data_IF_559191940898
#
_entry.id   IF_559191940898
#
_cell.length_a   1.000
_cell.length_b   1.000
_cell.length_c   1.000
_cell.angle_alpha   90.00
_cell.angle_beta   90.00
_cell.angle_gamma   90.00
#
_symmetry.space_group_name_H-M   'P 1'
#
loop_
_entity.id
_entity.type
_entity.pdbx_description
1 polymer ?
#
# COMPACT_ATOMS: atom_id res chain seq x y z
N UNK A 1 35.01 -57.42 10.50
CA UNK A 1 35.80 -56.56 9.24
C UNK A 1 36.69 -58.03 9.31
N UNK A 2 36.60 -58.49 7.46
CA UNK A 2 37.63 -59.48 7.15
C UNK A 2 39.05 -58.92 6.98
N UNK A 3 40.39 -59.49 7.12
CA UNK A 3 41.43 -59.27 7.38
C UNK A 3 41.95 -59.43 5.58
N UNK A 4 41.73 -58.40 5.43
CA UNK A 4 42.11 -58.25 3.90
C UNK A 4 43.70 -58.09 3.72
N UNK A 5 44.17 -59.25 3.51
CA UNK A 5 45.68 -59.22 3.36
C UNK A 5 46.57 -58.38 2.46
N UNK A 6 46.97 -57.84 2.54
CA UNK A 6 47.33 -56.76 1.26
C UNK A 6 48.39 -57.66 0.24
N UNK A 7 48.09 -57.44 -1.10
CA UNK A 7 48.59 -58.48 -2.46
C UNK A 7 50.42 -58.33 -1.81
N UNK A 8 51.29 -58.89 -2.40
CA UNK A 8 52.41 -58.76 -2.12
C UNK A 8 53.11 -57.89 -3.04
N UNK A 9 54.34 -57.56 -2.44
CA UNK A 9 54.74 -55.91 -3.53
C UNK A 9 55.61 -56.74 -4.07
N UNK A 10 54.94 -55.61 -5.72
CA UNK A 10 55.34 -55.98 -6.73
C UNK A 10 57.13 -55.02 -7.22
N UNK A 11 57.55 -55.53 -8.08
CA UNK A 11 59.26 -54.88 -8.32
C UNK A 11 58.94 -54.72 -9.60
N UNK A 12 58.65 -52.81 -9.05
CA UNK A 12 58.46 -52.04 -10.27
C UNK A 12 60.00 -51.63 -10.39
N UNK A 13 60.39 -51.26 -11.56
CA UNK A 13 61.41 -50.43 -12.31
C UNK A 13 61.42 -49.12 -11.85
N UNK A 14 62.91 -48.98 -10.87
CA UNK A 14 62.87 -46.98 -10.98
C UNK A 14 64.07 -46.71 -11.22
N UNK A 15 63.65 -45.36 -11.81
CA UNK A 15 65.31 -44.46 -12.32
C UNK A 15 65.90 -44.17 -10.92
N UNK A 16 67.15 -44.49 -11.18
CA UNK A 16 68.80 -44.17 -10.43
C UNK A 16 68.14 -43.32 -9.27
N UNK A 17 67.85 -42.05 -9.40
CA UNK A 17 67.53 -41.06 -8.54
C UNK A 17 66.64 -41.26 -7.64
N UNK A 18 65.52 -41.86 -8.11
CA UNK A 18 64.23 -42.15 -7.24
C UNK A 18 64.03 -43.27 -6.25
N UNK A 19 65.46 -43.94 -6.40
CA UNK A 19 65.11 -45.38 -5.84
C UNK A 19 65.49 -45.41 -4.18
N UNK A 20 66.20 -44.59 -3.35
CA UNK A 20 66.19 -43.77 -2.00
C UNK A 20 64.78 -43.40 -1.76
N UNK A 21 64.33 -42.98 -2.40
CA UNK A 21 62.59 -42.67 -1.97
C UNK A 21 61.92 -43.61 -2.10
N UNK A 22 61.61 -44.04 -3.15
CA UNK A 22 60.52 -45.10 -3.18
C UNK A 22 60.84 -46.47 -2.41
N UNK A 23 62.41 -46.26 -1.96
CA UNK A 23 62.24 -47.61 -0.78
C UNK A 23 61.94 -46.65 0.75
N UNK A 24 62.28 -45.93 0.94
CA UNK A 24 61.32 -45.16 1.94
C UNK A 24 60.11 -45.15 2.19
N UNK A 25 59.54 -44.68 1.37
CA UNK A 25 57.81 -45.07 0.73
C UNK A 25 57.67 -46.64 0.99
N UNK A 26 58.38 -47.34 0.17
CA UNK A 26 57.65 -48.65 0.31
C UNK A 26 58.24 -49.67 1.89
N UNK A 27 58.97 -48.77 3.30
CA UNK A 27 58.96 -49.57 4.11
C UNK A 27 58.12 -48.49 5.11
N UNK A 28 57.48 -47.41 4.58
CA UNK A 28 56.61 -47.06 5.12
C UNK A 28 55.12 -47.28 5.20
N UNK A 29 54.61 -47.85 4.08
CA UNK A 29 53.53 -48.56 3.53
C UNK A 29 53.87 -49.19 4.48
N UNK A 30 54.79 -50.75 4.37
CA UNK A 30 54.86 -52.04 5.38
C UNK A 30 54.92 -51.90 6.91
N UNK A 31 54.92 -50.52 7.39
CA UNK A 31 55.43 -49.62 8.58
C UNK A 31 53.81 -49.43 9.01
N UNK A 32 52.26 -49.55 7.90
CA UNK A 32 51.05 -49.28 8.34
C UNK A 32 50.90 -47.68 8.21
N UNK A 33 52.00 -46.82 8.03
CA UNK A 33 51.98 -45.53 7.97
C UNK A 33 50.77 -44.63 7.26
N UNK A 34 50.86 -45.69 6.03
CA UNK A 34 49.80 -44.92 4.97
C UNK A 34 48.62 -45.41 5.32
N UNK A 35 48.30 -46.07 5.61
CA UNK A 35 46.60 -46.74 6.01
C UNK A 35 46.45 -45.80 7.60
N UNK A 36 47.38 -45.74 8.07
CA UNK A 36 46.78 -44.60 9.03
C UNK A 36 46.49 -43.25 8.93
N UNK A 37 47.43 -42.87 7.68
CA UNK A 37 47.39 -41.47 7.44
C UNK A 37 46.06 -41.65 6.71
N UNK A 38 45.92 -42.25 6.06
CA UNK A 38 44.38 -42.53 4.92
C UNK A 38 43.22 -42.08 5.96
N UNK A 39 43.18 -43.71 7.25
CA UNK A 39 42.38 -43.46 7.87
C UNK A 39 42.13 -42.13 8.62
N UNK A 40 42.91 -41.59 9.17
CA UNK A 40 43.11 -40.54 10.02
C UNK A 40 42.38 -38.92 8.47
N UNK A 41 42.64 -39.17 7.64
CA UNK A 41 42.22 -38.13 6.79
C UNK A 41 40.69 -38.22 6.44
N UNK A 42 40.39 -39.54 6.13
CA UNK A 42 38.75 -40.31 6.45
C UNK A 42 37.81 -39.91 7.59
N UNK A 43 38.58 -40.44 8.68
CA UNK A 43 37.99 -39.81 10.04
C UNK A 43 37.40 -38.36 10.17
N UNK A 44 39.09 -37.27 9.54
CA UNK A 44 38.90 -35.78 9.79
C UNK A 44 37.64 -35.22 8.52
N UNK A 45 37.87 -35.81 7.48
CA UNK A 45 36.63 -35.37 6.40
C UNK A 45 34.91 -35.84 6.68
N UNK A 46 34.97 -37.56 7.74
CA UNK A 46 33.36 -37.57 8.08
C UNK A 46 33.18 -36.25 9.60
N UNK A 47 34.32 -36.15 9.73
CA UNK A 47 34.06 -34.57 11.11
C UNK A 47 33.35 -33.68 10.42
N UNK A 48 34.13 -33.33 9.48
CA UNK A 48 33.67 -31.96 8.33
C UNK A 48 32.70 -32.37 8.29
N UNK A 49 31.80 -33.43 7.07
CA UNK A 49 30.86 -33.39 6.68
C UNK A 49 29.77 -33.84 7.99
N UNK A 50 29.72 -34.40 9.10
CA UNK A 50 28.72 -34.29 10.49
C UNK A 50 28.55 -32.46 11.00
N UNK A 51 29.81 -31.77 10.63
CA UNK A 51 30.28 -30.57 11.20
C UNK A 51 28.86 -29.80 10.51
N UNK A 52 28.98 -29.81 9.07
CA UNK A 52 28.89 -29.09 7.78
C UNK A 52 27.15 -29.30 7.67
N UNK A 53 26.91 -30.88 8.13
CA UNK A 53 24.86 -30.90 8.58
C UNK A 53 24.39 -29.94 9.33
N UNK A 54 24.46 -28.62 9.41
CA UNK A 54 23.61 -28.33 10.21
C UNK A 54 22.58 -28.39 9.64
N UNK A 55 21.79 -28.92 10.53
CA UNK A 55 20.23 -29.35 10.10
C UNK A 55 19.32 -27.92 9.79
N UNK A 56 19.55 -27.54 8.39
CA UNK A 56 18.69 -26.22 8.38
C UNK A 56 17.19 -26.45 8.30
N UNK A 57 16.75 -27.88 8.24
CA UNK A 57 15.34 -28.27 8.25
C UNK A 57 14.75 -28.36 9.45
N UNK A 58 15.67 -28.50 10.74
CA UNK A 58 15.08 -28.40 12.04
C UNK A 58 15.52 -27.34 12.51
N UNK A 59 16.10 -26.08 12.05
CA UNK A 59 16.65 -25.18 12.86
C UNK A 59 15.25 -24.19 13.02
N UNK A 60 15.42 -23.96 14.54
CA UNK A 60 14.10 -22.63 14.88
C UNK A 60 13.92 -21.41 14.38
N UNK A 61 14.88 -21.21 13.43
CA UNK A 61 14.72 -19.83 12.68
C UNK A 61 14.17 -20.03 10.91
N UNK A 62 14.36 -21.42 10.53
CA UNK A 62 13.73 -22.16 9.21
C UNK A 62 12.21 -21.68 9.10
N UNK A 63 12.17 -23.10 10.75
CA UNK A 63 10.54 -22.57 10.90
C UNK A 63 10.05 -21.95 11.06
N UNK A 64 10.45 -20.97 12.14
CA UNK A 64 9.72 -19.72 12.15
C UNK A 64 9.96 -18.58 10.61
N UNK A 65 11.17 -18.70 9.83
CA UNK A 65 10.55 -18.20 8.86
C UNK A 65 9.43 -19.03 7.80
N UNK A 66 9.32 -20.10 7.51
CA UNK A 66 8.37 -20.81 7.13
C UNK A 66 6.96 -20.44 7.54
N UNK A 67 6.58 -20.50 9.26
CA UNK A 67 5.59 -19.85 9.45
C UNK A 67 5.34 -18.63 9.20
N UNK A 68 6.21 -17.57 8.92
CA UNK A 68 5.91 -16.18 8.31
C UNK A 68 5.38 -15.97 7.46
N UNK A 69 6.20 -16.85 6.50
CA UNK A 69 5.57 -16.77 4.72
C UNK A 69 4.62 -17.71 4.32
N UNK A 70 3.70 -18.85 5.66
CA UNK A 70 2.48 -19.06 5.38
C UNK A 70 1.49 -17.59 5.48
N UNK A 71 2.18 -16.85 6.91
CA UNK A 71 0.88 -15.93 7.55
C UNK A 71 1.31 -14.65 6.12
N UNK A 72 2.48 -14.60 5.45
CA UNK A 72 2.55 -13.60 4.29
C UNK A 72 1.29 -14.44 3.23
N UNK A 73 1.20 -15.39 2.89
CA UNK A 73 0.89 -16.06 1.65
C UNK A 73 -0.88 -15.95 2.37
N UNK A 74 -1.06 -16.10 2.95
CA UNK A 74 -2.52 -16.01 3.84
C UNK A 74 -3.10 -14.50 3.43
N UNK A 75 -2.36 -13.41 4.58
CA UNK A 75 -2.64 -12.07 4.22
C UNK A 75 -2.71 -11.63 2.70
N UNK A 76 -1.42 -12.00 1.73
CA UNK A 76 -1.65 -11.60 0.14
C UNK A 76 -3.34 -12.13 -0.33
N UNK A 77 -3.85 -13.65 0.14
CA UNK A 77 -4.60 -14.15 -0.53
C UNK A 77 -5.77 -13.43 -0.05
N UNK A 78 -5.87 -12.95 1.31
CA UNK A 78 -7.18 -12.21 1.29
C UNK A 78 -7.27 -10.94 1.09
N UNK A 79 -6.02 -9.92 0.80
CA UNK A 79 -5.85 -9.14 0.04
C UNK A 79 -5.96 -8.74 -0.98
N UNK A 80 -6.07 -9.93 -2.42
CA UNK A 80 -6.60 -10.07 -3.17
C UNK A 80 -8.05 -10.39 -3.37
N UNK A 81 -8.63 -11.06 -2.57
CA UNK A 81 -10.51 -11.18 -2.40
C UNK A 81 -10.72 -9.42 -2.11
N UNK A 82 -9.92 -9.17 -1.30
CA UNK A 82 -10.25 -7.84 -0.99
C UNK A 82 -10.51 -6.44 -2.54
N UNK A 83 -9.18 -7.00 -3.03
CA UNK A 83 -9.64 -5.96 -4.44
C UNK A 83 -10.31 -6.54 -5.35
N UNK A 84 -10.29 -7.26 -5.52
CA UNK A 84 -11.36 -8.34 -6.33
C UNK A 84 -12.84 -7.82 -6.29
N UNK A 85 -13.68 -7.92 -4.60
CA UNK A 85 -14.96 -7.58 -4.13
C UNK A 85 -14.77 -6.04 -4.53
N UNK A 86 -13.72 -5.11 -4.18
CA UNK A 86 -13.64 -3.73 -4.72
C UNK A 86 -14.08 -3.79 -5.91
N UNK A 87 -13.31 -3.95 -6.76
CA UNK A 87 -13.41 -3.60 -8.65
C UNK A 87 -14.58 -4.32 -8.79
N UNK A 88 -14.81 -5.57 -8.25
CA UNK A 88 -16.33 -5.86 -9.03
C UNK A 88 -17.44 -4.79 -8.35
N UNK A 89 -17.40 -4.00 -7.04
CA UNK A 89 -18.45 -3.24 -6.70
C UNK A 89 -18.43 -1.93 -7.85
N UNK A 90 -16.93 -1.51 -7.62
CA UNK A 90 -16.21 -0.57 -8.82
C UNK A 90 -17.02 -0.99 -10.13
N UNK A 91 -17.36 -1.67 -10.91
CA UNK A 91 -17.68 -1.98 -12.11
C UNK A 91 -19.54 -2.01 -12.18
N UNK A 92 -19.81 -2.43 -11.27
CA UNK A 92 -21.52 -2.54 -10.67
C UNK A 92 -22.16 -1.31 -10.45
N UNK A 93 -20.82 -0.54 -9.87
CA UNK A 93 -21.12 1.52 -9.93
C UNK A 93 -21.42 2.12 -11.23
N UNK A 94 -19.96 1.61 -12.30
CA UNK A 94 -19.99 1.89 -13.21
C UNK A 94 -21.11 1.80 -14.60
N UNK A 95 -21.36 0.62 -14.28
CA UNK A 95 -22.60 -0.15 -15.08
C UNK A 95 -23.96 0.82 -14.37
N UNK A 96 -23.94 1.18 -13.53
CA UNK A 96 -25.45 2.12 -13.48
C UNK A 96 -25.04 3.57 -13.83
N UNK A 97 -23.77 4.18 -13.40
CA UNK A 97 -23.59 5.55 -14.19
C UNK A 97 -23.57 5.24 -15.70
N UNK A 98 -23.15 4.21 -16.26
CA UNK A 98 -23.49 4.10 -17.84
C UNK A 98 -24.95 4.06 -17.99
N UNK A 99 -25.99 2.72 -17.19
CA UNK A 99 -27.47 3.56 -17.78
C UNK A 99 -27.79 4.22 -17.51
N UNK A 100 -27.34 5.54 -16.56
CA UNK A 100 -28.05 6.47 -15.99
C UNK A 100 -27.83 7.40 -17.00
N UNK A 101 -26.83 7.64 -17.93
CA UNK A 101 -25.94 8.74 -18.85
C UNK A 101 -26.97 8.00 -19.84
N UNK A 102 -26.96 6.69 -20.76
CA UNK A 102 -27.77 5.97 -21.54
C UNK A 102 -29.18 6.96 -21.57
N UNK A 103 -29.95 6.32 -20.55
CA UNK A 103 -31.39 7.02 -20.12
C UNK A 103 -31.25 8.36 -20.10
N UNK A 104 -30.48 9.48 -19.42
CA UNK A 104 -30.46 10.82 -19.99
C UNK A 104 -30.32 10.74 -21.00
N UNK A 105 -29.31 10.16 -22.12
CA UNK A 105 -29.51 10.91 -23.75
C UNK A 105 -30.73 10.58 -24.25
N UNK A 106 -31.27 9.59 -23.85
CA UNK A 106 -32.46 8.89 -24.96
C UNK A 106 -33.69 9.64 -24.07
N UNK A 107 -34.08 10.17 -22.76
CA UNK A 107 -35.13 10.80 -22.23
C UNK A 107 -34.36 12.61 -22.70
N UNK A 108 -33.49 13.31 -23.16
CA UNK A 108 -33.38 14.58 -24.59
C UNK A 108 -34.40 14.29 -25.48
N UNK A 109 -35.39 13.82 -25.61
CA UNK A 109 -35.84 14.57 -26.77
C UNK A 109 -35.50 16.60 -26.92
N UNK A 110 -35.27 16.42 -28.00
CA UNK A 110 -34.97 18.06 -28.55
C UNK A 110 -36.55 18.66 -28.03
N UNK A 111 -36.08 19.47 -26.41
CA UNK A 111 -37.13 20.19 -26.52
C UNK A 111 -38.04 20.79 -27.43
N UNK A 112 -39.48 20.43 -27.35
CA UNK A 112 -39.95 21.09 -28.01
C UNK A 112 -40.27 21.93 -26.99
N UNK A 113 -40.36 23.49 -27.56
CA UNK A 113 -40.82 24.86 -26.88
C UNK A 113 -41.68 25.03 -26.28
N UNK A 114 -42.36 24.30 -24.96
CA UNK A 114 -43.33 23.61 -24.10
C UNK A 114 -43.46 26.03 -23.84
N UNK A 115 -44.35 26.23 -24.22
CA UNK A 115 -44.75 27.63 -23.92
C UNK A 115 -44.94 27.59 -22.26
N UNK A 116 -44.60 28.87 -22.08
CA UNK A 116 -43.71 28.85 -20.35
C UNK A 116 -45.57 29.39 -19.82
N UNK A 117 -45.87 28.32 -19.23
CA UNK A 117 -46.97 29.14 -18.15
C UNK A 117 -46.54 29.69 -17.43
N UNK A 118 -46.54 31.24 -17.49
CA UNK A 118 -46.42 31.76 -16.42
C UNK A 118 -46.56 31.78 -14.92
N UNK A 119 -46.04 31.22 -14.43
CA UNK A 119 -45.46 30.65 -13.28
C UNK A 119 -45.51 32.01 -12.47
N UNK A 120 -46.53 32.73 -11.79
CA UNK A 120 -46.08 34.11 -11.06
C UNK A 120 -45.66 33.80 -9.93
N UNK A 121 -44.22 33.98 -9.95
CA UNK A 121 -43.44 33.83 -9.20
C UNK A 121 -43.81 34.87 -8.08
N UNK A 122 -44.20 34.54 -7.05
CA UNK A 122 -44.32 35.52 -5.56
C UNK A 122 -43.14 36.20 -5.52
N UNK A 123 -43.24 37.20 -5.57
CA UNK A 123 -42.00 38.04 -4.94
C UNK A 123 -41.41 38.16 -3.75
N UNK A 124 -40.98 37.13 -3.00
CA UNK A 124 -40.92 36.97 -1.77
C UNK A 124 -40.40 38.16 -1.18
N UNK A 125 -40.50 39.30 -0.54
CA UNK A 125 -39.77 40.66 0.24
C UNK A 125 -39.17 40.26 1.27
N UNK A 126 -37.76 40.05 1.50
CA UNK A 126 -36.92 39.63 2.47
C UNK A 126 -36.86 40.84 3.68
N UNK A 127 -37.26 40.18 4.72
CA UNK A 127 -37.33 41.15 5.63
C UNK A 127 -36.34 41.66 6.07
N UNK A 128 -35.79 42.75 7.13
CA UNK A 128 -34.55 42.93 7.33
C UNK A 128 -34.03 41.82 8.50
N UNK A 129 -32.84 41.70 8.53
CA UNK A 129 -32.56 40.47 9.56
C UNK A 129 -31.27 40.98 10.85
N UNK A 130 -31.34 40.35 11.76
CA UNK A 130 -29.90 40.57 12.85
C UNK A 130 -28.72 39.70 12.62
N UNK A 131 -27.78 40.65 13.08
CA UNK A 131 -26.52 39.33 12.97
C UNK A 131 -26.77 37.43 12.78
N UNK A 132 -27.43 37.34 14.17
CA UNK A 132 -27.86 36.18 14.41
C UNK A 132 -28.43 35.70 13.28
N UNK A 133 -29.21 36.39 12.66
CA UNK A 133 -30.42 35.26 11.81
C UNK A 133 -29.69 35.17 10.21
N UNK A 134 -29.43 36.34 10.30
CA UNK A 134 -28.03 36.19 9.03
C UNK A 134 -26.61 35.40 8.73
N UNK A 135 -26.37 35.42 9.88
CA UNK A 135 -24.86 34.50 9.52
C UNK A 135 -24.97 33.26 9.56
N UNK A 136 -25.89 32.04 9.68
CA UNK A 136 -26.40 30.83 9.37
C UNK A 136 -26.98 30.96 7.78
N UNK A 137 -27.26 31.95 7.75
CA UNK A 137 -27.84 32.12 6.06
C UNK A 137 -27.19 31.90 5.06
N UNK A 138 -25.97 32.97 5.26
CA UNK A 138 -24.61 32.85 4.86
C UNK A 138 -23.60 32.13 4.75
N UNK A 139 -23.82 31.05 5.79
CA UNK A 139 -22.47 29.67 6.03
C UNK A 139 -21.83 30.30 6.87
N UNK A 140 -22.14 31.73 7.96
CA UNK A 140 -20.50 31.91 8.70
C UNK A 140 -21.31 32.19 10.09
N UNK A 141 -20.08 32.24 10.85
CA UNK A 141 -21.20 32.67 12.38
C UNK A 141 -20.86 33.70 12.44
N UNK A 142 -21.57 34.16 13.44
CA UNK A 142 -22.27 35.82 13.82
C UNK A 142 -21.23 36.59 14.41
N UNK A 143 -20.37 36.14 14.99
CA UNK A 143 -18.55 36.71 14.92
C UNK A 143 -17.80 37.05 13.98
N UNK A 144 -17.71 36.08 13.02
CA UNK A 144 -16.89 35.78 11.62
C UNK A 144 -17.73 37.19 11.21
N UNK A 145 -19.14 37.36 10.95
CA UNK A 145 -19.80 38.08 10.16
C UNK A 145 -19.70 39.89 10.59
N UNK A 146 -19.34 40.04 11.70
CA UNK A 146 -19.49 40.95 12.50
C UNK A 146 -17.54 41.64 11.80
N UNK A 147 -16.84 40.43 12.00
CA UNK A 147 -15.39 40.75 11.98
C UNK A 147 -15.46 41.08 10.47
N UNK A 148 -16.06 40.76 9.18
CA UNK A 148 -15.81 40.87 8.22
C UNK A 148 -16.74 42.08 7.54
N UNK A 149 -17.71 42.36 8.59
CA UNK A 149 -18.28 44.04 8.34
C UNK A 149 -17.49 44.67 8.90
N UNK A 150 -16.65 44.87 9.65
CA UNK A 150 -15.36 45.97 10.01
C UNK A 150 -14.19 46.11 9.73
N UNK A 151 -14.02 44.65 8.93
CA UNK A 151 -12.86 44.52 7.55
C UNK A 151 -12.98 45.26 6.23
N UNK A 152 -13.93 44.72 5.61
CA UNK A 152 -14.76 44.75 4.29
C UNK A 152 -15.50 45.87 4.50
N UNK A 153 -15.16 47.71 3.00
CA UNK A 153 -15.75 48.42 3.13
C UNK A 153 -17.43 47.98 2.35
N UNK A 154 -18.14 49.03 2.58
CA UNK A 154 -19.43 48.50 2.78
C UNK A 154 -20.13 48.09 1.23
N UNK A 155 -19.30 48.44 0.49
CA UNK A 155 -19.44 47.93 -1.10
C UNK A 155 -18.78 46.31 -1.35
N UNK A 156 -17.88 46.14 -0.76
CA UNK A 156 -17.34 45.06 -0.73
C UNK A 156 -18.09 43.72 0.13
N UNK A 157 -18.54 44.44 0.97
CA UNK A 157 -19.24 43.86 2.37
C UNK A 157 -20.46 43.19 1.81
N UNK A 158 -21.43 44.24 0.85
CA UNK A 158 -22.73 44.19 0.19
C UNK A 158 -22.09 42.95 -0.89
N UNK A 159 -21.10 42.95 -1.74
CA UNK A 159 -20.47 41.74 -2.92
C UNK A 159 -20.76 40.49 -2.04
N UNK A 160 -19.71 40.17 -0.42
CA UNK A 160 -19.36 39.51 -0.28
C UNK A 160 -20.66 38.46 0.22
N UNK A 161 -21.70 39.67 1.23
CA UNK A 161 -22.58 38.71 1.13
C UNK A 161 -23.59 38.15 0.20
N UNK A 162 -23.49 38.79 -0.77
CA UNK A 162 -24.49 38.58 -2.43
C UNK A 162 -23.77 37.07 -2.72
N UNK A 163 -22.66 36.92 -2.69
CA UNK A 163 -22.23 36.08 -3.27
C UNK A 163 -21.95 34.44 -2.50
N UNK A 164 -22.76 34.96 -1.04
CA UNK A 164 -22.67 33.68 0.32
C UNK A 164 -24.33 33.38 -0.35
N UNK A 165 -25.09 34.34 -0.32
CA UNK A 165 -26.32 34.17 -0.10
C UNK A 165 -26.99 33.22 -0.80
N UNK A 166 -28.12 31.86 -0.85
CA UNK A 166 -28.62 31.16 -1.70
C UNK A 166 -29.46 32.06 -2.96
N UNK A 167 -30.21 32.94 -2.67
CA UNK A 167 -30.91 33.65 -3.17
C UNK A 167 -30.42 35.23 -4.22
N UNK A 168 -28.95 35.35 -4.18
CA UNK A 168 -28.21 36.50 -4.50
C UNK A 168 -28.40 37.61 -4.00
N UNK A 169 -28.86 37.80 -3.33
CA UNK A 169 -29.04 39.01 -2.40
C UNK A 169 -28.10 39.32 -1.72
N UNK A 170 -27.36 41.07 -1.79
CA UNK A 170 -26.77 41.93 -0.82
C UNK A 170 -27.45 41.93 0.18
N UNK A 171 -26.24 42.30 1.41
CA UNK A 171 -27.19 42.90 2.61
C UNK A 171 -26.16 43.65 3.09
N UNK A 172 -26.85 44.74 3.33
CA UNK A 172 -26.08 46.13 3.85
C UNK A 172 -26.40 46.34 5.33
N UNK A 173 -25.25 46.42 6.78
CA UNK A 173 -25.56 47.14 7.94
C UNK A 173 -26.21 48.47 7.89
N UNK A 174 -27.14 48.76 8.23
CA UNK A 174 -27.66 49.75 8.93
C UNK A 174 -27.29 50.12 10.47
N UNK A 175 -26.70 51.10 10.67
CA UNK A 175 -26.21 51.59 11.93
C UNK A 175 -27.08 51.97 12.68
N UNK A 176 -28.30 52.43 12.29
CA UNK A 176 -29.27 53.31 13.23
C UNK A 176 -30.55 52.19 13.46
N UNK A 177 -31.02 51.05 13.14
CA UNK A 177 -31.50 50.16 13.75
C UNK A 177 -30.61 48.68 14.03
N UNK A 178 -29.40 48.63 13.76
CA UNK A 178 -28.94 47.19 13.77
C UNK A 178 -29.35 46.05 12.82
N UNK A 179 -30.19 46.50 12.15
CA UNK A 179 -30.08 45.08 11.25
C UNK A 179 -29.48 45.32 9.25
N UNK A 180 -29.63 44.62 9.43
CA UNK A 180 -29.14 44.26 7.79
C UNK A 180 -30.33 44.09 7.08
N UNK A 181 -30.13 44.96 5.68
CA UNK A 181 -30.72 45.17 4.93
C UNK A 181 -30.49 44.58 3.33
N UNK A 182 -31.80 43.89 3.15
CA UNK A 182 -31.30 43.67 1.70
C UNK A 182 -31.55 44.22 0.22
N UNK A 183 -30.50 44.64 -0.45
CA UNK A 183 -30.02 45.08 -1.44
C UNK A 183 -29.91 44.41 -2.87
N UNK A 184 -31.00 44.44 -3.63
CA UNK A 184 -30.45 43.30 -5.15
C UNK A 184 -29.97 44.31 -5.74
#
# INVERSE_FOLDING_TARGET
>A
MAEQKSPPSEMIRVPVPLIGIVRQLSKLHRQGHTIALLQALEELVATFDSNIDIDLAGSKQVLQLQEKLEELESHLADRDKSVETKLEAMSKKLELIERAILSTRYNSQPKQRRQSYPYQQTQVELQPRTNESLAPRLGVTPQSLIAEREKLSSKEFLSYTRNRDPMSVGWEWNPSDGLYHPRR
#
